data_IF_441315910849
#
_entry.id   IF_441315910849
#
_cell.length_a   1.000
_cell.length_b   1.000
_cell.length_c   1.000
_cell.angle_alpha   90.00
_cell.angle_beta   90.00
_cell.angle_gamma   90.00
#
_symmetry.space_group_name_H-M   'P 1'
#
loop_
_entity.id
_entity.type
_entity.pdbx_description
1 polymer ?
#
# COMPACT_ATOMS: atom_id res chain seq x y z
N UNK A 1 -1.15 -25.99 -49.84
CA UNK A 1 -1.88 -25.19 -49.13
C UNK A 1 -0.65 -24.39 -48.28
N UNK A 2 -0.26 -23.23 -48.36
CA UNK A 2 0.91 -22.56 -47.54
C UNK A 2 -0.11 -22.12 -46.52
N UNK A 3 -0.20 -21.93 -45.06
CA UNK A 3 -0.91 -21.03 -44.43
C UNK A 3 0.10 -19.91 -43.79
N UNK A 4 -0.94 -18.54 -44.39
CA UNK A 4 -0.37 -17.43 -43.78
C UNK A 4 -0.57 -17.75 -42.08
N UNK A 5 0.88 -16.55 -42.30
CA UNK A 5 1.55 -16.77 -40.15
C UNK A 5 0.39 -15.50 -40.06
N UNK A 6 -0.21 -16.31 -39.07
CA UNK A 6 -1.29 -15.03 -38.11
C UNK A 6 -0.54 -13.96 -37.77
N UNK A 7 -0.52 -12.23 -37.79
CA UNK A 7 0.07 -11.33 -37.54
C UNK A 7 0.30 -11.29 -36.02
N UNK A 8 1.68 -11.21 -35.54
CA UNK A 8 1.66 -10.98 -34.33
C UNK A 8 1.14 -9.42 -33.88
N UNK A 9 0.11 -9.74 -32.96
CA UNK A 9 -0.94 -8.51 -31.74
C UNK A 9 0.58 -7.83 -31.13
N UNK A 10 0.64 -6.20 -31.88
CA UNK A 10 1.55 -5.20 -31.81
C UNK A 10 1.43 -5.25 -30.10
N UNK A 11 2.44 -5.31 -29.23
CA UNK A 11 2.55 -4.89 -27.85
C UNK A 11 2.13 -3.55 -27.80
N UNK A 12 1.22 -3.09 -27.48
CA UNK A 12 1.06 -1.80 -27.48
C UNK A 12 1.92 -1.01 -26.72
N UNK A 13 2.95 -0.12 -26.16
CA UNK A 13 4.04 0.04 -25.43
C UNK A 13 3.37 0.73 -24.41
N UNK A 14 3.42 -0.13 -22.92
CA UNK A 14 2.98 0.50 -21.54
C UNK A 14 3.76 1.69 -21.61
N UNK A 15 3.02 2.72 -21.30
CA UNK A 15 3.67 3.91 -20.46
C UNK A 15 3.60 3.48 -19.52
N UNK A 16 4.58 3.74 -18.79
CA UNK A 16 4.87 3.65 -17.52
C UNK A 16 4.10 4.53 -16.42
N UNK A 17 3.31 4.68 -15.26
CA UNK A 17 2.71 5.41 -14.81
C UNK A 17 3.41 6.14 -13.84
N UNK A 18 3.87 7.64 -14.26
CA UNK A 18 5.08 8.42 -13.79
C UNK A 18 3.65 9.19 -12.64
N UNK A 19 4.05 9.80 -11.51
CA UNK A 19 3.52 11.01 -10.48
C UNK A 19 4.92 11.52 -10.78
N UNK A 20 4.70 12.94 -10.67
CA UNK A 20 6.01 13.51 -10.43
C UNK A 20 6.07 14.40 -9.19
N UNK A 21 4.76 14.90 -8.32
CA UNK A 21 4.74 15.73 -7.16
C UNK A 21 4.21 14.72 -6.26
N UNK A 22 4.22 14.42 -4.75
CA UNK A 22 3.69 14.53 -3.54
C UNK A 22 2.36 14.07 -3.74
N UNK A 23 1.35 13.29 -3.68
CA UNK A 23 -0.57 13.29 -3.98
C UNK A 23 -0.47 13.32 -5.37
N UNK A 24 0.07 13.58 -5.83
CA UNK A 24 -0.60 12.54 -7.45
C UNK A 24 -0.98 11.62 -7.59
N UNK A 25 -0.78 10.16 -6.60
CA UNK A 25 -1.09 9.15 -6.48
C UNK A 25 -0.66 8.35 -5.38
N UNK A 26 -1.65 8.23 -4.41
CA UNK A 26 -1.94 7.34 -3.62
C UNK A 26 -2.17 5.67 -3.68
N UNK A 27 -1.10 4.60 -3.71
CA UNK A 27 -1.53 3.56 -3.65
C UNK A 27 -2.06 2.66 -2.85
N UNK A 28 -3.10 2.21 -2.43
CA UNK A 28 -3.25 1.23 -0.91
C UNK A 28 -3.49 -0.24 -1.07
N UNK A 29 -3.00 -0.64 -0.46
CA UNK A 29 -3.53 -2.49 -0.15
C UNK A 29 -3.53 -2.86 0.68
N UNK A 30 -3.86 -4.20 1.51
CA UNK A 30 -3.58 -4.77 2.35
C UNK A 30 -3.03 -6.13 2.64
N UNK A 31 -2.42 -6.01 3.29
CA UNK A 31 -1.58 -7.27 3.95
C UNK A 31 -2.20 -8.60 4.47
N UNK A 32 -1.91 -9.72 3.97
CA UNK A 32 -2.83 -10.72 5.06
C UNK A 32 -2.00 -11.03 5.76
N UNK A 33 -2.22 -10.56 7.34
CA UNK A 33 -1.09 -11.34 8.16
C UNK A 33 -2.19 -12.69 9.28
N UNK A 34 -3.52 -12.82 8.52
CA UNK A 34 -4.10 -14.04 9.49
C UNK A 34 -3.42 -14.98 10.71
N UNK A 35 -2.34 -15.56 9.86
CA UNK A 35 -1.24 -16.64 10.50
C UNK A 35 -0.63 -16.15 11.33
N UNK A 36 -0.23 -14.99 11.44
CA UNK A 36 0.77 -13.81 12.40
C UNK A 36 -0.38 -13.07 12.86
N UNK A 37 -1.36 -13.27 13.49
CA UNK A 37 -2.36 -12.64 14.13
C UNK A 37 -1.62 -12.29 15.39
N UNK A 38 -1.84 -10.81 15.86
CA UNK A 38 -1.26 -10.74 17.39
C UNK A 38 -2.00 -9.78 17.65
N UNK A 39 -2.58 -9.66 19.57
CA UNK A 39 -3.11 -8.21 20.41
C UNK A 39 -2.43 -7.39 19.92
N UNK A 40 -2.91 -6.37 19.67
CA UNK A 40 -2.02 -4.81 19.71
C UNK A 40 -2.17 -4.63 21.27
N UNK A 41 -0.93 -3.12 21.67
CA UNK A 41 -1.41 -3.24 23.53
C UNK A 41 -2.58 -2.92 24.20
N UNK A 42 -4.12 -2.69 23.11
CA UNK A 42 -5.15 -2.39 23.73
C UNK A 42 -6.11 -3.90 24.24
N UNK A 43 -5.40 -4.71 23.07
CA UNK A 43 -5.93 -6.07 23.50
C UNK A 43 -6.77 -6.48 21.96
N UNK A 44 -6.59 -5.43 21.60
CA UNK A 44 -7.69 -5.97 19.99
C UNK A 44 -6.58 -7.10 19.08
N UNK A 45 -7.50 -7.73 18.47
CA UNK A 45 -7.00 -8.96 17.58
C UNK A 45 -6.68 -8.52 16.33
N UNK A 46 -5.41 -7.58 16.04
CA UNK A 46 -4.87 -7.14 14.83
C UNK A 46 -4.82 -8.69 13.55
N UNK A 47 -5.27 -8.20 12.63
CA UNK A 47 -4.82 -9.46 11.10
C UNK A 47 -4.44 -9.14 9.52
N UNK A 48 -4.59 -7.56 9.87
CA UNK A 48 -4.32 -7.39 8.21
C UNK A 48 -3.19 -5.82 8.69
N UNK A 49 -2.26 -5.81 8.03
CA UNK A 49 -2.03 -4.43 7.77
C UNK A 49 -2.19 -3.64 6.62
N UNK A 50 -2.76 -2.48 7.02
CA UNK A 50 -2.93 -1.62 5.49
C UNK A 50 -1.73 -0.98 5.34
N UNK A 51 -1.16 -0.82 3.80
CA UNK A 51 0.12 0.04 3.54
C UNK A 51 -0.57 0.79 2.55
N UNK A 52 -0.10 2.38 2.77
CA UNK A 52 -0.70 3.16 1.56
C UNK A 52 0.84 3.79 1.08
N UNK A 53 0.99 3.89 -0.28
CA UNK A 53 2.51 4.62 -0.48
C UNK A 53 1.92 5.56 -1.43
N UNK A 54 2.67 6.55 -1.19
CA UNK A 54 3.23 7.84 -2.27
C UNK A 54 3.81 7.34 -3.39
N UNK A 55 3.10 7.61 -4.77
CA UNK A 55 3.74 7.08 -5.63
C UNK A 55 4.96 8.16 -6.32
N UNK A 56 5.19 9.23 -6.14
CA UNK A 56 6.13 10.48 -6.47
C UNK A 56 7.17 9.90 -5.08
N UNK A 57 6.96 10.53 -3.80
CA UNK A 57 8.23 10.16 -2.99
C UNK A 57 8.20 8.68 -2.49
N UNK A 58 7.67 8.07 -2.66
CA UNK A 58 7.67 6.46 -2.29
C UNK A 58 7.46 6.75 -0.73
N UNK A 59 6.92 7.60 0.28
CA UNK A 59 6.86 7.70 1.36
C UNK A 59 5.32 6.81 1.44
N UNK A 60 5.62 5.78 2.35
CA UNK A 60 5.08 4.69 2.74
C UNK A 60 4.35 5.02 4.04
N UNK A 61 3.27 4.76 4.57
CA UNK A 61 2.37 4.67 5.91
C UNK A 61 1.93 2.94 6.01
N UNK A 62 1.72 2.61 7.38
CA UNK A 62 1.47 0.88 7.50
C UNK A 62 1.02 1.49 8.85
N UNK A 63 -0.71 0.65 8.97
CA UNK A 63 -1.23 0.54 10.20
C UNK A 63 -2.09 -0.51 9.99
N UNK A 64 -2.07 -1.19 11.37
CA UNK A 64 -2.93 -2.60 11.66
C UNK A 64 -4.70 -2.50 11.26
N UNK A 65 -4.66 -3.49 11.34
CA UNK A 65 -6.38 -3.40 11.21
C UNK A 65 -6.50 -4.67 11.85
N UNK A 66 -7.85 -4.78 12.53
CA UNK A 66 -8.40 -5.80 13.06
C UNK A 66 -9.20 -7.05 12.06
N UNK A 67 -9.58 -6.32 11.05
CA UNK A 67 -10.58 -6.62 10.01
C UNK A 67 -10.30 -6.25 8.77
N UNK A 68 -10.74 -6.84 7.63
CA UNK A 68 -10.85 -6.28 6.21
C UNK A 68 -12.15 -5.94 6.37
N UNK A 69 -12.74 -4.87 6.24
CA UNK A 69 -13.43 -4.16 5.86
C UNK A 69 -13.30 -2.71 5.50
N UNK A 70 -14.39 -2.34 5.17
CA UNK A 70 -14.53 -0.90 4.72
C UNK A 70 -14.53 0.21 5.25
N UNK A 71 -15.15 0.39 6.40
CA UNK A 71 -15.65 0.93 7.35
C UNK A 71 -14.12 1.56 8.46
N UNK A 72 -13.22 0.24 8.33
CA UNK A 72 -12.03 0.18 9.37
C UNK A 72 -10.81 0.90 8.33
N UNK A 73 -11.06 0.72 7.03
CA UNK A 73 -10.22 1.33 5.95
C UNK A 73 -10.47 2.80 5.92
N UNK A 74 -11.68 2.76 5.40
CA UNK A 74 -12.17 4.56 5.75
C UNK A 74 -11.70 5.68 6.83
N UNK A 75 -12.04 4.83 8.32
CA UNK A 75 -11.54 6.00 9.22
C UNK A 75 -9.87 5.55 9.25
N UNK A 76 -9.03 4.84 8.85
CA UNK A 76 -7.49 4.58 8.58
C UNK A 76 -7.61 5.85 7.57
N UNK A 77 -7.50 5.86 6.58
CA UNK A 77 -7.24 6.55 5.63
C UNK A 77 -7.95 8.14 5.92
N UNK A 78 -8.73 8.48 6.72
CA UNK A 78 -9.31 9.73 6.93
C UNK A 78 -7.97 10.27 7.96
N UNK A 79 -7.76 9.26 9.13
CA UNK A 79 -6.65 9.79 9.84
C UNK A 79 -5.56 10.02 9.07
N UNK A 80 -4.91 9.22 8.43
CA UNK A 80 -3.50 9.63 7.65
C UNK A 80 -3.79 10.97 6.19
N UNK A 81 -5.64 11.02 5.77
CA UNK A 81 -5.43 12.05 5.34
C UNK A 81 -5.32 13.17 5.89
N UNK A 82 -6.08 13.31 6.81
CA UNK A 82 -5.70 14.18 7.92
C UNK A 82 -4.60 14.72 8.05
N UNK A 83 -3.23 13.92 8.42
CA UNK A 83 -2.07 14.65 8.67
C UNK A 83 -1.40 14.55 6.95
N UNK A 84 -1.23 14.30 6.23
CA UNK A 84 -0.63 14.41 4.82
C UNK A 84 -1.48 14.72 3.97
N UNK A 85 -2.64 15.41 4.11
CA UNK A 85 -3.57 15.80 2.69
C UNK A 85 -4.29 14.67 1.82
N UNK A 86 -5.00 14.95 0.89
CA UNK A 86 -5.40 13.49 0.11
C UNK A 86 -4.69 13.76 -1.08
N UNK A 87 -4.84 12.63 -2.08
CA UNK A 87 -4.60 12.63 -3.03
C UNK A 87 -5.41 12.91 -4.36
N UNK A 88 -4.61 13.13 -5.67
CA UNK A 88 -5.34 13.08 -7.01
C UNK A 88 -6.05 12.02 -6.94
N UNK A 89 -5.38 11.26 -7.41
CA UNK A 89 -5.56 9.51 -7.81
C UNK A 89 -5.99 8.40 -6.28
N UNK A 90 -6.49 8.24 -6.36
CA UNK A 90 -6.32 7.36 -5.04
C UNK A 90 -6.26 5.85 -5.92
N UNK A 91 -5.27 4.57 -5.64
CA UNK A 91 -5.13 3.49 -6.52
C UNK A 91 -5.26 2.55 -5.49
N UNK A 92 -6.25 1.72 -5.91
CA UNK A 92 -6.10 0.13 -5.25
C UNK A 92 -6.58 -1.13 -6.10
N UNK A 93 -5.92 -2.09 -5.69
CA UNK A 93 -6.77 -3.29 -6.06
C UNK A 93 -8.27 -3.12 -6.12
N UNK A 94 -8.90 -4.64 -6.68
CA UNK A 94 -10.40 -4.57 -6.98
C UNK A 94 -10.56 -5.14 -5.62
N UNK A 95 -10.29 -4.89 -4.53
CA UNK A 95 -10.73 -5.57 -3.50
C UNK A 95 -12.22 -4.43 -2.79
N UNK A 96 -13.15 -5.56 -2.60
CA UNK A 96 -14.18 -4.99 -2.07
C UNK A 96 -14.12 -4.06 -0.82
N UNK A 97 -13.60 -3.99 0.04
CA UNK A 97 -12.90 -2.83 1.34
C UNK A 97 -12.59 -1.80 0.46
N UNK A 98 -12.26 -1.12 -0.80
CA UNK A 98 -11.51 -0.68 -1.55
C UNK A 98 -12.92 0.44 -2.15
N UNK A 99 -13.62 -0.71 -2.80
CA UNK A 99 -14.64 -0.39 -3.81
C UNK A 99 -15.90 0.15 -2.99
N UNK A 100 -15.95 0.07 -1.87
CA UNK A 100 -17.47 0.05 -0.72
C UNK A 100 -18.02 1.38 -0.85
N UNK A 101 -18.86 1.85 -0.69
CA UNK A 101 -19.61 3.23 -0.83
C UNK A 101 -18.94 4.03 0.55
N UNK A 102 -19.10 3.42 1.98
CA UNK A 102 -18.07 4.33 2.64
C UNK A 102 -16.56 5.23 2.33
N UNK A 103 -15.92 3.94 1.73
CA UNK A 103 -14.63 4.86 1.50
C UNK A 103 -14.76 5.41 0.21
N UNK A 104 -15.63 5.65 -1.17
CA UNK A 104 -16.02 6.22 -1.80
C UNK A 104 -16.64 7.54 -1.60
N UNK A 105 -17.15 7.78 -0.74
CA UNK A 105 -18.21 8.70 -0.14
C UNK A 105 -17.03 9.54 0.58
N UNK A 106 -15.94 8.66 1.30
CA UNK A 106 -15.16 9.43 2.03
C UNK A 106 -14.47 10.72 1.42
N UNK A 107 -13.78 9.74 -0.10
CA UNK A 107 -13.02 10.28 -1.05
C UNK A 107 -13.42 11.41 -1.68
N UNK A 108 -14.87 11.47 -1.51
CA UNK A 108 -15.78 12.83 -2.55
C UNK A 108 -15.84 13.89 -1.95
N UNK A 109 -16.30 13.34 0.21
CA UNK A 109 -16.65 14.56 0.80
C UNK A 109 -15.23 15.12 1.26
N UNK A 110 -13.75 14.35 1.42
CA UNK A 110 -12.32 14.76 1.10
C UNK A 110 -12.53 15.83 0.00
N UNK A 111 -12.77 15.55 -1.76
CA UNK A 111 -12.61 16.28 -2.50
C UNK A 111 -12.91 15.42 -3.38
N UNK A 112 -14.25 15.98 -3.99
CA UNK A 112 -15.12 15.76 -5.57
C UNK A 112 -14.12 15.50 -6.72
N UNK A 113 -12.63 15.96 -6.89
CA UNK A 113 -12.50 16.01 -7.68
C UNK A 113 -10.96 14.36 -7.63
N UNK A 114 -11.00 13.67 -6.02
CA UNK A 114 -10.04 12.79 -6.13
C UNK A 114 -10.61 11.11 -7.03
N UNK A 115 -9.71 11.37 -7.95
CA UNK A 115 -10.14 10.09 -9.31
C UNK A 115 -9.91 8.43 -8.40
N UNK A 116 -10.82 8.06 -8.17
CA UNK A 116 -10.43 6.60 -7.99
C UNK A 116 -9.85 5.63 -9.00
N UNK A 117 -9.28 4.95 -8.90
CA UNK A 117 -8.41 3.89 -10.14
C UNK A 117 -8.44 2.54 -9.38
N UNK A 118 -8.92 1.11 -9.77
CA UNK A 118 -8.49 0.40 -9.54
C UNK A 118 -7.82 -0.46 -10.45
N UNK A 119 -7.05 -1.24 -9.99
CA UNK A 119 -6.12 -2.16 -11.37
C UNK A 119 -6.71 -3.15 -11.69
N UNK A 120 -6.86 -3.30 -12.83
CA UNK A 120 -7.04 -4.42 -13.67
C UNK A 120 -6.43 -5.43 -13.30
N UNK A 121 -7.81 -6.67 -12.92
CA UNK A 121 -6.96 -8.11 -12.87
C UNK A 121 -6.24 -8.80 -14.56
N UNK A 122 -4.78 -9.13 -13.95
CA UNK A 122 -3.87 -10.04 -14.87
C UNK A 122 -3.15 -8.94 -15.77
N UNK A 123 -2.89 -7.53 -14.62
CA UNK A 123 -1.77 -6.59 -15.55
C UNK A 123 -0.83 -6.80 -14.48
N UNK A 124 0.29 -7.73 -14.35
CA UNK A 124 1.62 -7.84 -13.26
C UNK A 124 2.30 -6.45 -13.72
N UNK A 125 2.34 -5.47 -14.30
CA UNK A 125 3.14 -4.54 -13.87
C UNK A 125 2.83 -3.08 -13.55
N UNK A 126 0.77 -3.62 -13.96
CA UNK A 126 0.26 -2.28 -12.05
C UNK A 126 0.44 -2.85 -10.86
N UNK A 127 0.97 -4.22 -10.83
CA UNK A 127 0.92 -4.61 -9.40
C UNK A 127 1.74 -4.47 -9.12
N UNK A 128 3.29 -4.56 -9.52
CA UNK A 128 4.50 -4.47 -9.31
C UNK A 128 5.10 -3.84 -8.16
N UNK A 129 4.50 -2.56 -8.18
CA UNK A 129 4.58 -1.09 -7.18
C UNK A 129 4.29 -2.00 -6.07
N UNK A 130 3.17 -2.39 -5.70
CA UNK A 130 2.32 -2.59 -4.30
C UNK A 130 3.36 -4.28 -4.12
N UNK A 131 3.26 -5.47 -5.00
CA UNK A 131 4.13 -6.15 -4.50
C UNK A 131 5.21 -6.11 -3.90
N UNK A 132 5.84 -4.82 -4.46
CA UNK A 132 7.09 -4.11 -3.99
C UNK A 132 7.27 -3.57 -2.34
N UNK A 133 5.72 -3.01 -2.33
CA UNK A 133 5.89 -2.80 -1.01
C UNK A 133 5.60 -3.35 0.19
N UNK A 134 4.73 -4.71 -0.42
CA UNK A 134 4.31 -5.59 0.78
C UNK A 134 5.18 -6.74 1.14
N UNK A 135 6.66 -6.87 -0.12
CA UNK A 135 7.06 -7.65 0.49
C UNK A 135 8.74 -7.22 1.04
N UNK A 136 8.97 -5.63 0.77
CA UNK A 136 9.52 -4.55 1.43
C UNK A 136 9.09 -4.51 3.26
N UNK A 137 7.55 -4.52 3.26
CA UNK A 137 6.90 -4.43 4.98
C UNK A 137 7.66 -5.49 5.70
N UNK A 138 6.50 -6.80 4.85
CA UNK A 138 7.59 -8.08 5.43
C UNK A 138 8.64 -8.37 5.83
N UNK A 139 9.93 -7.55 4.60
CA UNK A 139 11.58 -7.94 4.77
C UNK A 139 12.05 -7.10 6.22
N UNK A 140 11.24 -6.14 6.27
CA UNK A 140 12.08 -5.20 7.44
C UNK A 140 11.28 -5.30 8.85
N UNK A 141 9.90 -5.60 8.81
CA UNK A 141 9.30 -6.30 9.78
C UNK A 141 9.85 -7.82 10.50
N UNK A 142 10.38 -8.27 9.37
CA UNK A 142 11.23 -9.80 9.71
C UNK A 142 12.10 -9.64 10.27
N UNK A 143 12.99 -8.44 9.88
CA UNK A 143 14.45 -8.16 10.73
C UNK A 143 14.18 -7.45 12.12
N UNK A 144 13.56 -6.76 12.44
CA UNK A 144 12.89 -5.71 13.41
C UNK A 144 12.26 -7.11 14.50
N UNK A 145 11.50 -7.98 14.06
CA UNK A 145 11.24 -9.06 15.14
C UNK A 145 12.09 -9.83 15.54
N UNK A 146 12.59 -10.35 14.45
CA UNK A 146 14.37 -10.73 14.96
C UNK A 146 15.09 -10.44 15.64
N UNK A 147 15.21 -8.77 15.32
CA UNK A 147 16.06 -7.86 16.36
C UNK A 147 15.73 -8.25 18.13
N UNK A 148 14.05 -8.05 17.96
CA UNK A 148 13.44 -7.91 19.19
C UNK A 148 13.44 -9.33 20.15
N UNK A 149 13.21 -10.10 19.27
CA UNK A 149 13.96 -12.34 19.49
C UNK A 149 15.19 -11.80 20.61
N UNK A 150 16.23 -11.59 19.76
CA UNK A 150 17.32 -11.49 20.01
C UNK A 150 18.32 -10.81 21.28
N UNK A 151 17.17 -9.57 21.59
CA UNK A 151 17.19 -8.71 22.55
C UNK A 151 16.14 -9.19 24.08
N UNK A 152 15.79 -10.62 23.83
CA UNK A 152 14.84 -11.49 24.73
C UNK A 152 13.31 -10.21 24.73
N UNK A 153 13.15 -9.70 23.51
CA UNK A 153 11.92 -8.64 24.27
C UNK A 153 10.20 -9.29 23.29
N UNK A 154 9.58 -9.29 23.67
CA UNK A 154 8.17 -9.75 22.95
C UNK A 154 7.90 -9.60 21.65
N UNK A 155 8.07 -10.36 20.59
CA UNK A 155 8.14 -10.00 19.29
C UNK A 155 6.75 -9.84 18.66
N UNK A 156 6.49 -9.00 18.91
CA UNK A 156 4.68 -8.22 18.72
C UNK A 156 4.82 -7.26 17.61
N UNK A 157 4.29 -7.07 16.11
CA UNK A 157 4.35 -7.23 14.83
C UNK A 157 3.19 -5.70 15.58
N UNK A 158 2.75 -5.61 15.87
CA UNK A 158 1.76 -4.44 15.91
C UNK A 158 1.76 -2.91 16.68
N UNK A 159 3.09 -3.94 17.42
CA UNK A 159 3.78 -2.61 18.55
C UNK A 159 5.35 -1.92 17.59
N UNK A 160 5.60 -2.65 16.17
CA UNK A 160 6.18 -2.36 15.80
C UNK A 160 6.35 -1.49 14.72
N UNK A 161 5.25 -1.16 14.15
CA UNK A 161 4.85 -0.60 12.96
C UNK A 161 5.05 0.81 12.71
N UNK A 162 5.55 1.59 13.51
CA UNK A 162 5.83 2.58 13.49
C UNK A 162 7.24 2.70 13.11
N UNK A 163 8.06 1.94 13.85
CA UNK A 163 9.52 1.52 13.20
C UNK A 163 10.13 1.07 12.08
N UNK A 164 9.05 -0.06 11.60
CA UNK A 164 9.13 -0.38 10.35
C UNK A 164 8.62 0.31 9.18
N UNK A 165 7.70 1.58 9.50
CA UNK A 165 7.39 2.57 8.31
C UNK A 165 8.66 3.53 8.30
N UNK A 166 9.05 4.06 9.83
CA UNK A 166 10.36 5.11 9.61
C UNK A 166 11.31 4.18 8.94
N UNK A 167 12.28 2.76 8.72
CA UNK A 167 12.85 2.10 8.52
C UNK A 167 12.76 1.79 7.08
N UNK A 168 11.66 2.20 6.61
CA UNK A 168 10.87 1.86 4.63
C UNK A 168 11.34 3.67 3.97
N UNK A 169 10.47 4.10 5.20
CA UNK A 169 10.44 5.90 4.77
C UNK A 169 12.30 6.20 4.61
N UNK A 170 13.00 5.88 5.06
CA UNK A 170 14.40 6.10 5.23
C UNK A 170 15.15 6.16 3.73
N UNK A 171 15.20 4.65 3.74
CA UNK A 171 15.51 4.06 2.51
C UNK A 171 14.91 4.13 1.16
N UNK A 172 13.72 4.77 1.02
CA UNK A 172 13.05 5.98 0.25
C UNK A 172 13.56 7.02 -0.52
N UNK A 173 14.11 8.15 0.94
CA UNK A 173 14.54 9.07 0.88
C UNK A 173 16.44 8.88 -0.21
N UNK A 174 16.92 8.14 0.14
CA UNK A 174 18.49 7.92 -0.42
C UNK A 174 18.59 7.60 -2.03
N UNK A 175 17.33 7.13 -2.25
CA UNK A 175 17.32 6.34 -3.61
C UNK A 175 16.88 7.71 -4.98
N UNK A 176 16.70 8.48 -4.24
CA UNK A 176 16.75 9.66 -5.02
C UNK A 176 17.46 10.80 -5.38
N UNK A 177 18.54 10.74 -4.17
CA UNK A 177 19.62 11.72 -4.30
C UNK A 177 20.49 11.23 -4.79
N UNK A 178 20.77 9.98 -5.75
CA UNK A 178 21.80 9.60 -6.59
C UNK A 178 22.14 9.21 -7.86
N UNK A 179 21.24 10.75 -8.54
CA UNK A 179 20.47 10.62 -9.44
C UNK A 179 20.94 12.49 -10.04
N UNK A 180 22.05 12.76 -9.94
CA UNK A 180 22.16 14.60 -10.22
C UNK A 180 23.73 14.25 -10.95
#
# INVERSE_FOLDING_TARGET
>A
MRKNPVPKKLRGSIKPIFSKNFRDRFQVDLINFRRLRKRDPFGVLMRWVMALKDHATGLTFICALPRKQAHLVAYKLQEIFGFIGYPKIFHTDNGKEFTAKCVLELLRNLNPNIVSVTGRPRRPRDQGSVENVNKMVKRVLGSVLAERRLAGQNPNWTEVLGSVAAAINSQSGRCKNDVS
#
